data_IF_205108231533
#
_entry.id   IF_205108231533
#
_cell.length_a   1.000
_cell.length_b   1.000
_cell.length_c   1.000
_cell.angle_alpha   90.00
_cell.angle_beta   90.00
_cell.angle_gamma   90.00
#
_symmetry.space_group_name_H-M   'P 1'
#
loop_
_entity.id
_entity.type
_entity.pdbx_description
1 polymer ?
#
# COMPACT_ATOMS: atom_id res chain seq x y z
N UNK A 1 -15.33 -16.79 16.09
CA UNK A 1 -16.11 -16.55 17.63
C UNK A 1 -15.84 -15.19 17.69
N UNK A 2 -16.22 -14.39 16.96
CA UNK A 2 -16.51 -13.01 17.44
C UNK A 2 -17.99 -12.59 16.52
N UNK A 3 -18.99 -12.59 17.15
CA UNK A 3 -20.13 -12.29 17.14
C UNK A 3 -21.07 -11.71 18.08
N UNK A 4 -20.46 -10.33 18.84
CA UNK A 4 -20.86 -9.35 19.32
C UNK A 4 -21.17 -8.40 18.82
N UNK A 5 -22.71 -7.99 19.31
CA UNK A 5 -23.12 -6.89 18.25
C UNK A 5 -22.65 -5.60 18.91
N UNK A 6 -22.10 -5.39 19.19
CA UNK A 6 -21.05 -4.21 19.92
C UNK A 6 -19.68 -3.89 19.71
N UNK A 7 -19.60 -4.00 18.25
CA UNK A 7 -18.19 -3.94 17.42
C UNK A 7 -18.09 -2.01 17.29
N UNK A 8 -17.22 -1.78 18.28
CA UNK A 8 -16.61 -0.71 19.07
C UNK A 8 -16.98 0.37 17.34
N UNK A 9 -16.65 2.01 17.87
CA UNK A 9 -16.55 2.99 16.38
C UNK A 9 -14.79 2.64 15.67
N UNK A 10 -13.95 2.64 16.82
CA UNK A 10 -12.55 2.66 16.93
C UNK A 10 -12.18 1.76 16.14
N UNK A 11 -13.06 0.37 16.07
CA UNK A 11 -12.62 -1.05 15.56
C UNK A 11 -13.45 -1.14 13.96
N UNK A 12 -14.24 -0.01 13.80
CA UNK A 12 -14.53 0.47 12.41
C UNK A 12 -14.11 1.57 11.62
N UNK A 13 -13.48 2.56 12.01
CA UNK A 13 -12.66 3.34 11.69
C UNK A 13 -11.45 2.36 10.96
N UNK A 14 -10.30 1.85 12.13
CA UNK A 14 -9.56 1.04 11.34
C UNK A 14 -9.63 0.02 10.73
N UNK A 15 -10.57 -0.66 10.39
CA UNK A 15 -11.49 -1.91 9.57
C UNK A 15 -11.26 -0.61 8.33
N UNK A 16 -12.04 0.49 8.47
CA UNK A 16 -12.23 1.27 7.21
C UNK A 16 -11.13 1.69 6.45
N UNK A 17 -10.25 2.19 7.71
CA UNK A 17 -8.78 2.79 6.81
C UNK A 17 -8.01 1.18 6.39
N UNK A 18 -8.01 0.08 6.98
CA UNK A 18 -7.39 -1.15 6.34
C UNK A 18 -8.42 -1.60 5.25
N UNK A 19 -9.41 -1.77 5.36
CA UNK A 19 -10.43 -2.11 4.11
C UNK A 19 -10.86 -1.04 2.79
N UNK A 20 -10.11 0.35 3.25
CA UNK A 20 -9.89 0.99 1.95
C UNK A 20 -8.84 0.97 1.26
N UNK A 21 -8.01 0.11 1.58
CA UNK A 21 -6.76 -0.64 1.07
C UNK A 21 -6.96 -1.93 0.52
N UNK A 22 -7.88 -2.57 0.91
CA UNK A 22 -7.85 -4.17 0.71
C UNK A 22 -9.22 -4.53 -0.20
N UNK A 23 -10.78 -3.62 0.66
CA UNK A 23 -11.74 -4.38 -0.06
C UNK A 23 -12.53 -4.07 -1.51
N UNK A 24 -11.50 -2.96 -1.87
CA UNK A 24 -12.17 -2.75 -3.16
C UNK A 24 -11.11 -3.27 -4.53
N UNK A 25 -10.20 -3.73 -3.99
CA UNK A 25 -9.48 -4.78 -4.87
C UNK A 25 -9.71 -5.96 -4.84
N UNK A 26 -10.69 -6.34 -4.36
CA UNK A 26 -11.41 -7.77 -4.57
C UNK A 26 -12.41 -8.45 -4.71
N UNK A 27 -13.19 -7.39 -5.29
CA UNK A 27 -14.49 -8.04 -5.66
C UNK A 27 -15.15 -7.55 -6.99
N UNK A 28 -14.16 -7.15 -7.79
CA UNK A 28 -14.48 -7.10 -9.22
C UNK A 28 -13.97 -8.33 -9.84
N UNK A 29 -14.92 -9.13 -9.75
CA UNK A 29 -14.66 -10.55 -11.09
C UNK A 29 -13.62 -10.56 -12.00
N UNK A 30 -12.98 -11.02 -12.48
CA UNK A 30 -11.78 -11.00 -13.59
C UNK A 30 -12.72 -11.50 -14.60
N UNK A 31 -13.05 -10.49 -15.74
CA UNK A 31 -13.70 -11.27 -16.82
C UNK A 31 -12.06 -12.08 -17.30
N UNK A 32 -12.90 -13.56 -16.98
CA UNK A 32 -11.99 -14.82 -17.76
C UNK A 32 -11.01 -13.77 -18.96
N UNK A 33 -9.71 -14.11 -18.78
CA UNK A 33 -9.01 -13.67 -19.92
C UNK A 33 -9.08 -14.35 -21.42
N UNK A 34 -9.90 -13.65 -22.39
CA UNK A 34 -9.82 -14.65 -23.57
C UNK A 34 -8.86 -14.82 -24.16
N UNK A 35 -8.61 -15.90 -24.59
CA UNK A 35 -7.08 -16.10 -25.40
C UNK A 35 -7.11 -15.14 -26.47
N UNK A 36 -6.22 -14.27 -26.40
CA UNK A 36 -5.91 -13.50 -27.72
C UNK A 36 -5.38 -14.33 -29.02
N UNK A 37 -5.93 -14.58 -29.79
CA UNK A 37 -5.94 -15.24 -31.10
C UNK A 37 -4.77 -14.42 -32.09
N UNK A 38 -3.78 -14.46 -32.02
CA UNK A 38 -2.38 -14.36 -32.73
C UNK A 38 -2.46 -13.73 -33.86
N UNK A 39 -1.45 -12.54 -33.47
CA UNK A 39 -0.63 -11.99 -34.12
C UNK A 39 0.74 -12.48 -33.27
N UNK A 40 1.83 -13.46 -33.29
CA UNK A 40 3.19 -13.43 -32.29
C UNK A 40 3.95 -12.71 -32.79
N UNK A 41 3.75 -11.35 -33.03
CA UNK A 41 4.75 -10.60 -32.25
C UNK A 41 5.41 -10.63 -30.89
N UNK A 42 6.18 -11.22 -30.42
CA UNK A 42 6.83 -11.58 -29.25
C UNK A 42 7.11 -9.83 -28.53
N UNK A 43 6.07 -10.20 -27.44
CA UNK A 43 5.81 -9.19 -26.55
C UNK A 43 6.99 -8.53 -26.42
N UNK A 44 7.36 -6.95 -26.45
CA UNK A 44 8.06 -6.49 -25.86
C UNK A 44 8.87 -6.85 -24.10
N UNK A 45 9.79 -6.72 -23.87
CA UNK A 45 10.19 -7.11 -22.43
C UNK A 45 9.91 -6.01 -21.93
N UNK A 46 9.16 -5.80 -20.80
CA UNK A 46 9.06 -5.17 -19.34
C UNK A 46 10.61 -4.56 -19.23
N UNK A 47 11.97 -4.88 -19.30
CA UNK A 47 12.76 -4.55 -18.95
C UNK A 47 13.08 -3.03 -20.47
N UNK A 48 12.25 -3.63 -21.36
CA UNK A 48 12.92 -2.01 -22.77
C UNK A 48 12.08 -1.40 -22.87
N UNK A 49 12.32 -0.31 -23.02
CA UNK A 49 12.26 0.96 -23.24
C UNK A 49 11.07 1.22 -24.39
N UNK A 50 9.96 2.12 -24.82
CA UNK A 50 9.31 2.14 -25.84
C UNK A 50 9.55 3.71 -26.22
N UNK A 51 9.65 4.09 -27.72
CA UNK A 51 10.04 5.33 -28.33
C UNK A 51 9.29 6.05 -28.15
N UNK A 52 7.58 5.59 -28.46
CA UNK A 52 6.22 6.04 -28.51
C UNK A 52 5.49 5.78 -26.93
N UNK A 53 4.17 6.38 -26.89
CA UNK A 53 3.45 6.08 -26.13
C UNK A 53 2.32 5.14 -25.95
N UNK A 54 1.47 5.22 -27.20
CA UNK A 54 1.05 3.81 -27.79
C UNK A 54 2.04 3.19 -29.25
N UNK A 55 0.50 2.09 -29.63
CA UNK A 55 -0.10 1.55 -28.62
C UNK A 55 0.76 1.16 -27.58
N UNK A 56 -0.22 0.52 -26.37
CA UNK A 56 -0.03 -0.01 -24.95
C UNK A 56 0.29 -1.71 -25.57
N UNK A 57 1.31 -1.88 -24.92
CA UNK A 57 1.96 -3.94 -24.74
C UNK A 57 1.03 -4.23 -23.39
N UNK A 58 0.88 -3.27 -22.72
CA UNK A 58 0.49 -3.70 -21.14
C UNK A 58 -0.76 -3.08 -20.51
N UNK A 59 -1.59 -2.97 -21.63
CA UNK A 59 -3.28 -2.14 -21.04
C UNK A 59 -3.60 -2.64 -20.02
N UNK A 60 -3.21 -3.85 -19.26
CA UNK A 60 -3.55 -3.81 -17.92
C UNK A 60 -3.00 -2.72 -16.92
N UNK A 61 -2.04 -2.63 -16.79
CA UNK A 61 -1.08 -1.91 -16.00
C UNK A 61 -1.71 -0.23 -16.19
N UNK A 62 -2.47 0.34 -17.31
CA UNK A 62 -2.68 1.39 -17.37
C UNK A 62 -4.31 1.36 -16.79
N UNK A 63 -4.74 0.16 -16.67
CA UNK A 63 -5.94 0.02 -16.27
C UNK A 63 -6.13 0.10 -14.96
N UNK A 64 -5.23 -0.22 -14.22
CA UNK A 64 -4.70 -0.35 -12.69
C UNK A 64 -4.59 1.12 -12.09
N UNK A 65 -3.37 1.87 -13.32
CA UNK A 65 -3.28 3.33 -12.49
C UNK A 65 -4.58 3.95 -12.90
N UNK A 66 -5.58 3.63 -14.01
CA UNK A 66 -6.82 4.22 -13.63
C UNK A 66 -7.77 3.87 -12.50
N UNK A 67 -7.69 2.64 -12.35
CA UNK A 67 -8.60 2.67 -11.06
C UNK A 67 -7.87 3.35 -10.08
N UNK A 68 -6.27 3.51 -9.84
CA UNK A 68 -6.27 4.61 -8.46
C UNK A 68 -6.38 5.54 -8.36
N UNK A 69 -6.57 6.15 -9.90
CA UNK A 69 -6.82 7.69 -9.66
C UNK A 69 -8.51 7.44 -9.10
N UNK A 70 -9.04 6.59 -9.84
CA UNK A 70 -10.83 6.50 -9.16
C UNK A 70 -10.94 6.26 -7.88
N UNK A 71 -10.23 5.79 -7.05
CA UNK A 71 -10.06 5.36 -5.65
C UNK A 71 -9.27 6.19 -4.83
N UNK A 72 -8.63 7.83 -5.47
CA UNK A 72 -8.22 8.61 -4.39
C UNK A 72 -8.85 8.93 -3.66
N UNK A 73 -8.29 9.56 -1.87
CA UNK A 73 -8.87 9.97 -1.31
C UNK A 73 -7.82 10.85 -0.51
N UNK A 74 -8.63 11.48 1.02
CA UNK A 74 -7.64 12.29 1.18
C UNK A 74 -8.04 12.06 2.92
N UNK A 75 -6.59 12.01 4.22
CA UNK A 75 -6.99 12.04 5.14
C UNK A 75 -7.97 12.39 6.08
N UNK A 76 -8.35 13.62 5.66
CA UNK A 76 -9.14 14.36 6.78
C UNK A 76 -10.81 13.70 5.72
N UNK A 77 -11.22 13.23 4.74
CA UNK A 77 -12.13 12.48 4.08
C UNK A 77 -12.24 11.35 5.44
N UNK A 78 -11.56 11.18 6.12
CA UNK A 78 -11.78 10.02 7.61
C UNK A 78 -12.24 10.88 8.94
N UNK A 79 -13.35 10.56 9.56
CA UNK A 79 -13.85 11.34 10.24
C UNK A 79 -13.35 10.53 11.57
N UNK A 80 -12.62 11.14 12.29
CA UNK A 80 -11.63 10.81 14.03
C UNK A 80 -12.25 10.78 14.74
N UNK A 81 -13.28 11.54 15.04
CA UNK A 81 -13.59 12.23 15.82
C UNK A 81 -14.05 11.17 17.21
N UNK A 82 -14.87 10.60 16.93
CA UNK A 82 -14.95 8.81 17.80
C UNK A 82 -13.97 8.69 18.20
N UNK A 83 -12.93 8.59 17.23
CA UNK A 83 -11.72 7.38 17.69
C UNK A 83 -10.96 7.94 18.34
N UNK A 84 -10.62 9.20 18.61
CA UNK A 84 -10.03 9.87 19.60
C UNK A 84 -10.43 9.56 20.91
N UNK A 85 -12.32 9.39 21.38
CA UNK A 85 -12.85 9.33 22.31
C UNK A 85 -12.65 7.88 22.77
N UNK A 86 -12.89 6.89 21.72
CA UNK A 86 -12.72 5.66 21.84
C UNK A 86 -11.10 4.71 22.28
N UNK A 87 -10.39 5.92 21.58
CA UNK A 87 -8.67 5.78 22.31
C UNK A 87 -8.43 6.37 23.72
N UNK A 88 -9.18 6.83 24.34
CA UNK A 88 -8.86 7.58 25.38
C UNK A 88 -9.80 7.03 26.49
N UNK A 89 -11.10 5.97 26.15
CA UNK A 89 -12.21 5.92 26.95
C UNK A 89 -12.32 4.92 26.89
N UNK A 90 -12.41 3.62 25.86
CA UNK A 90 -13.07 2.21 25.57
C UNK A 90 -12.22 1.32 25.27
N UNK A 91 -10.87 1.64 24.60
CA UNK A 91 -10.10 0.74 24.55
C UNK A 91 -9.46 0.00 25.88
N UNK A 92 -9.26 -1.41 25.95
CA UNK A 92 -8.44 -1.79 26.84
C UNK A 92 -7.12 -1.70 26.77
N UNK A 93 -6.32 -1.62 27.62
CA UNK A 93 -4.54 -1.29 27.68
C UNK A 93 -4.46 -2.71 26.34
N UNK A 94 -4.35 -3.66 26.62
CA UNK A 94 -3.88 -4.68 25.52
C UNK A 94 -4.52 -4.33 23.91
N UNK A 95 -5.68 -3.79 24.06
CA UNK A 95 -6.08 -3.59 22.79
C UNK A 95 -5.60 -2.35 22.10
N UNK A 96 -4.83 -1.26 23.34
CA UNK A 96 -3.88 -0.03 22.89
C UNK A 96 -2.65 -0.97 22.46
N UNK A 97 -2.29 -1.64 23.51
CA UNK A 97 -0.76 -2.03 23.09
C UNK A 97 -0.68 -2.70 21.43
N UNK A 98 -1.59 -3.31 21.32
CA UNK A 98 -1.58 -4.08 19.67
C UNK A 98 -2.27 -2.56 18.61
N UNK A 99 -2.55 -1.93 19.22
CA UNK A 99 -2.82 -1.29 18.35
C UNK A 99 -1.84 -0.19 17.87
N UNK A 100 -1.08 0.21 19.27
CA UNK A 100 0.16 1.20 19.27
C UNK A 100 1.47 0.54 18.27
N UNK A 101 1.59 -0.57 18.39
CA UNK A 101 2.67 -1.87 17.20
C UNK A 101 1.97 -1.96 16.05
N UNK A 102 0.52 -1.82 15.91
CA UNK A 102 0.17 -1.70 14.80
C UNK A 102 0.58 -0.54 13.74
N UNK A 103 0.17 0.45 14.87
CA UNK A 103 0.76 1.97 14.15
C UNK A 103 2.12 2.44 13.47
N UNK A 104 2.67 1.78 14.84
CA UNK A 104 4.45 1.72 14.75
C UNK A 104 4.97 1.37 13.35
N UNK A 105 4.48 0.34 12.91
CA UNK A 105 4.37 -0.86 11.75
C UNK A 105 4.29 0.17 10.49
N UNK A 106 3.12 0.19 10.56
CA UNK A 106 2.55 0.97 9.32
C UNK A 106 2.83 2.95 8.98
N UNK A 107 3.59 3.36 9.86
CA UNK A 107 4.07 4.75 9.77
C UNK A 107 4.96 4.29 8.67
N UNK A 108 5.99 3.52 9.20
CA UNK A 108 7.18 3.17 8.39
C UNK A 108 7.08 2.33 7.41
N UNK A 109 6.42 1.56 6.91
CA UNK A 109 6.49 0.40 6.30
C UNK A 109 5.98 0.93 5.12
N UNK A 110 5.03 1.89 5.05
CA UNK A 110 4.57 2.34 3.91
C UNK A 110 5.37 3.93 3.15
N UNK A 111 6.28 4.31 3.94
CA UNK A 111 7.85 4.84 3.43
C UNK A 111 8.44 3.99 2.45
N UNK A 112 9.21 2.82 3.05
CA UNK A 112 10.07 1.66 2.36
C UNK A 112 8.78 1.32 1.12
N UNK A 113 7.60 1.06 1.21
CA UNK A 113 7.39 0.63 0.15
C UNK A 113 7.01 1.50 -1.41
N UNK A 114 6.95 2.62 -0.96
CA UNK A 114 7.04 3.67 -1.80
C UNK A 114 8.05 3.90 -2.14
N UNK A 115 9.54 3.71 -1.66
CA UNK A 115 10.61 3.56 -2.28
C UNK A 115 10.74 2.55 -2.98
N UNK A 116 10.14 1.59 -2.87
CA UNK A 116 10.35 0.24 -3.34
C UNK A 116 9.73 0.67 -5.08
N UNK A 117 8.16 1.17 -5.25
CA UNK A 117 7.67 1.38 -6.50
C UNK A 117 8.27 2.40 -6.84
N UNK A 118 9.05 3.67 -6.43
CA UNK A 118 10.15 4.59 -6.96
C UNK A 118 11.18 4.26 -7.69
N UNK A 119 12.00 3.85 -6.69
CA UNK A 119 13.46 4.00 -6.44
C UNK A 119 13.93 2.41 -7.37
N UNK A 120 13.16 1.72 -6.92
CA UNK A 120 13.78 -0.06 -7.73
C UNK A 120 13.03 -0.11 -8.39
N UNK A 121 11.59 -0.76 -8.60
CA UNK A 121 10.78 -0.87 -9.98
C UNK A 121 10.76 0.07 -10.81
N UNK A 122 10.35 1.48 -10.79
CA UNK A 122 10.39 2.14 -11.34
C UNK A 122 11.76 2.70 -12.38
N UNK A 123 12.85 1.33 -11.53
CA UNK A 123 14.44 2.23 -12.52
C UNK A 123 14.38 0.45 -13.24
N UNK A 124 13.85 -0.03 -13.55
CA UNK A 124 13.65 -1.42 -13.98
C UNK A 124 12.56 -1.65 -14.97
N UNK A 125 11.59 -1.66 -14.74
CA UNK A 125 10.39 -1.22 -15.50
C UNK A 125 10.54 -0.54 -16.67
N UNK A 126 10.51 -0.50 -18.00
CA UNK A 126 10.52 0.24 -18.79
C UNK A 126 9.33 1.01 -19.55
N UNK A 127 7.88 0.21 -19.82
CA UNK A 127 7.07 0.34 -20.82
C UNK A 127 6.32 1.97 -19.59
N UNK A 128 6.10 2.68 -20.52
CA UNK A 128 4.92 4.41 -20.01
C UNK A 128 4.15 3.43 -19.32
N UNK A 129 3.15 2.95 -19.58
CA UNK A 129 1.72 2.26 -18.93
C UNK A 129 2.31 1.68 -17.57
N UNK A 130 3.51 0.92 -17.60
CA UNK A 130 3.66 0.09 -16.05
C UNK A 130 4.00 1.38 -15.59
N UNK A 131 4.95 2.71 -15.49
CA UNK A 131 5.77 3.22 -14.78
C UNK A 131 4.54 3.99 -14.15
N UNK A 132 3.42 4.68 -15.34
CA UNK A 132 2.41 5.30 -14.84
C UNK A 132 1.69 4.54 -13.75
N UNK A 133 1.18 2.61 -13.64
CA UNK A 133 0.98 2.52 -12.60
C UNK A 133 1.65 2.25 -11.10
N UNK A 134 2.85 2.34 -11.52
CA UNK A 134 3.95 1.96 -10.12
C UNK A 134 4.26 3.73 -9.94
N UNK A 135 3.83 4.57 -10.66
CA UNK A 135 3.87 6.10 -10.10
C UNK A 135 2.81 6.42 -8.79
N UNK A 136 1.61 5.84 -9.59
CA UNK A 136 -0.05 5.75 -8.82
C UNK A 136 0.40 4.74 -7.43
N UNK A 137 0.72 3.56 -7.60
CA UNK A 137 0.97 3.01 -5.89
C UNK A 137 1.78 3.65 -5.57
N UNK A 138 2.73 4.19 -5.41
CA UNK A 138 3.79 5.19 -5.18
C UNK A 138 3.06 6.10 -4.61
N UNK A 139 2.30 7.10 -5.29
CA UNK A 139 1.20 7.97 -4.92
C UNK A 139 0.33 7.52 -3.86
N UNK A 140 0.02 6.65 -3.57
CA UNK A 140 -1.10 5.84 -2.70
C UNK A 140 -0.61 5.77 -1.39
N UNK A 141 0.82 5.25 -1.51
CA UNK A 141 1.60 5.32 -0.02
C UNK A 141 1.70 6.58 0.49
N UNK A 142 2.03 7.46 -0.31
CA UNK A 142 1.65 9.08 0.37
C UNK A 142 0.96 9.58 1.12
N UNK A 143 -0.36 8.93 0.41
CA UNK A 143 -1.80 9.32 1.20
C UNK A 143 -1.77 8.16 2.73
N UNK A 144 -1.39 6.82 2.26
CA UNK A 144 -1.29 6.30 3.51
C UNK A 144 -0.17 6.97 4.46
N UNK A 145 0.59 7.55 4.78
CA UNK A 145 1.88 7.82 5.13
C UNK A 145 0.83 9.15 5.54
N UNK A 146 0.82 10.04 4.90
CA UNK A 146 0.10 11.23 5.54
C UNK A 146 -1.68 10.81 6.41
N UNK A 147 -2.09 9.97 6.18
CA UNK A 147 -3.20 9.62 7.09
C UNK A 147 -2.80 8.66 8.36
N UNK A 148 -1.80 7.76 8.61
CA UNK A 148 -1.47 7.67 9.75
C UNK A 148 -1.05 8.35 11.02
N UNK A 149 -0.33 9.53 9.88
CA UNK A 149 0.21 10.52 10.49
C UNK A 149 -0.99 11.36 11.12
N UNK A 150 -1.90 11.90 10.18
CA UNK A 150 -2.93 12.61 11.02
C UNK A 150 -3.80 11.56 12.06
N UNK A 151 -3.74 10.11 11.83
CA UNK A 151 -4.34 9.85 12.85
C UNK A 151 -3.66 9.67 14.19
N UNK A 152 -2.29 9.67 14.45
CA UNK A 152 -1.79 9.62 15.42
C UNK A 152 -1.34 10.93 16.51
N UNK A 153 -1.46 11.76 15.75
CA UNK A 153 -1.39 13.34 16.10
C UNK A 153 -3.26 13.42 16.42
N UNK A 154 -4.26 12.65 15.87
CA UNK A 154 -5.87 13.12 16.25
C UNK A 154 -5.80 12.33 17.41
N UNK A 155 -5.43 11.09 17.91
CA UNK A 155 -5.24 10.25 18.94
C UNK A 155 -4.41 10.58 20.22
N UNK A 156 -3.35 11.45 19.88
CA UNK A 156 -2.38 12.41 21.13
C UNK A 156 -1.17 11.53 21.02
N UNK A 157 -0.88 10.61 19.67
CA UNK A 157 0.80 9.66 20.32
C UNK A 157 1.45 10.79 20.02
N UNK A 158 2.76 10.95 21.04
CA UNK A 158 3.72 11.45 20.82
C UNK A 158 4.72 10.86 19.37
N UNK A 159 5.46 11.82 18.89
CA UNK A 159 6.23 11.71 17.65
C UNK A 159 7.31 10.91 17.62
N UNK A 160 7.81 10.13 19.15
CA UNK A 160 8.86 9.26 19.39
C UNK A 160 7.74 8.09 19.09
N UNK A 161 6.75 7.88 18.91
CA UNK A 161 6.58 6.68 18.98
C UNK A 161 6.41 5.71 16.51
N UNK A 162 7.04 7.06 16.07
CA UNK A 162 7.51 6.79 14.80
C UNK A 162 8.80 6.34 14.54
N UNK A 163 9.44 6.32 15.62
CA UNK A 163 10.81 5.77 15.84
C UNK A 163 11.03 4.15 16.49
N UNK A 164 9.93 4.21 17.41
CA UNK A 164 9.85 3.17 18.09
C UNK A 164 9.80 1.52 17.61
N UNK A 165 9.10 1.34 16.06
CA UNK A 165 9.21 0.24 15.34
C UNK A 165 10.72 -0.81 15.48
N UNK A 166 11.79 0.15 15.42
CA UNK A 166 12.92 -0.42 15.40
C UNK A 166 13.23 -1.10 17.20
N UNK A 167 12.77 -1.19 18.22
CA UNK A 167 12.81 -1.94 19.06
C UNK A 167 12.43 -3.32 19.05
N UNK A 168 11.65 -3.51 17.86
CA UNK A 168 11.20 -4.90 17.57
C UNK A 168 12.15 -5.74 16.57
N UNK A 169 12.86 -6.84 16.98
CA UNK A 169 13.44 -7.55 16.17
C UNK A 169 12.82 -7.81 14.23
N UNK A 170 12.07 -8.25 14.83
CA UNK A 170 10.80 -8.46 13.48
C UNK A 170 10.45 -7.49 12.52
N UNK A 171 10.17 -6.18 13.22
CA UNK A 171 10.07 -5.28 12.38
C UNK A 171 11.52 -4.64 11.85
N UNK A 172 12.73 -4.63 12.22
CA UNK A 172 14.08 -4.27 11.89
C UNK A 172 14.03 -5.27 10.60
N UNK A 173 13.86 -6.84 11.21
CA UNK A 173 14.33 -7.23 10.17
C UNK A 173 13.53 -7.29 8.52
N UNK A 174 12.27 -6.69 8.71
CA UNK A 174 11.50 -6.15 7.69
C UNK A 174 12.01 -5.08 6.82
N UNK A 175 12.45 -4.35 7.29
CA UNK A 175 12.22 -2.91 7.09
C UNK A 175 13.83 -2.95 6.80
N UNK A 176 14.80 -4.06 7.03
CA UNK A 176 16.17 -4.10 6.65
C UNK A 176 15.82 -4.50 5.66
N UNK A 177 14.75 -5.86 5.09
CA UNK A 177 14.77 -6.62 4.15
C UNK A 177 14.66 -5.56 2.44
N UNK A 178 13.21 -4.59 3.11
CA UNK A 178 12.61 -4.01 2.07
C UNK A 178 13.69 -2.67 1.79
N UNK A 179 14.65 -2.30 2.68
CA UNK A 179 15.63 -0.87 1.87
C UNK A 179 17.24 -2.01 1.32
N UNK A 180 17.10 -3.21 1.75
CA UNK A 180 18.31 -3.65 1.25
C UNK A 180 18.30 -4.63 -0.13
N UNK A 181 16.91 -5.30 -0.52
CA UNK A 181 16.38 -5.94 -1.59
C UNK A 181 17.28 -5.44 -2.94
N UNK A 182 17.67 -6.17 -3.60
CA UNK A 182 18.30 -5.79 -5.09
C UNK A 182 17.07 -6.18 -5.99
N UNK A 183 17.36 -5.74 -7.31
CA UNK A 183 16.41 -5.49 -8.63
C UNK A 183 17.48 -5.78 -10.39
N UNK A 184 18.48 -6.27 -9.57
CA UNK A 184 19.78 -5.95 -10.06
C UNK A 184 19.91 -7.59 -11.48
N UNK A 185 19.03 -8.67 -11.32
CA UNK A 185 19.26 -9.63 -11.74
C UNK A 185 17.45 -10.04 -12.59
N UNK A 186 16.66 -10.92 -13.35
CA UNK A 186 15.39 -11.08 -13.67
C UNK A 186 15.26 -12.14 -12.56
N UNK A 187 16.18 -12.68 -11.38
CA UNK A 187 15.88 -13.77 -10.23
C UNK A 187 15.54 -13.12 -9.16
N UNK A 188 16.45 -11.27 -9.25
CA UNK A 188 16.01 -11.28 -7.92
C UNK A 188 14.90 -10.04 -7.80
N UNK A 189 14.47 -9.65 -9.31
CA UNK A 189 13.24 -8.89 -9.68
C UNK A 189 11.92 -9.54 -9.31
N UNK A 190 12.08 -11.17 -9.85
CA UNK A 190 11.01 -12.06 -9.62
C UNK A 190 11.03 -12.68 -8.15
N UNK A 191 12.01 -12.77 -7.35
CA UNK A 191 12.17 -13.01 -5.91
C UNK A 191 10.95 -11.87 -4.90
N UNK A 192 11.43 -10.49 -5.55
CA UNK A 192 10.63 -9.50 -4.64
C UNK A 192 9.55 -9.03 -4.71
N UNK A 193 8.84 -9.28 -6.34
CA UNK A 193 7.79 -9.77 -5.83
C UNK A 193 6.63 -10.74 -5.98
N UNK A 194 7.02 -11.83 -5.95
CA UNK A 194 6.88 -12.85 -5.48
C UNK A 194 6.50 -13.09 -3.77
#
# INVERSE_FOLDING_TARGET
LFNTPDARPFHRTLVRMVNFTRLRLIRSTFPALQPLTADRTIPMSLLEARKTYKPFEYPWAYEFWKRQQQIHWMPEEVPLGEDCRDWAQKISEHERNLLTQIFRFFTQADIEVQDCYHDKYGRVFKPTEVKMMLAAFSNMETVHIAAYSHLLDTIGMPESEYGMFLEYQEMRDKHDYLKNFTVDSDEDIARTLA
#
